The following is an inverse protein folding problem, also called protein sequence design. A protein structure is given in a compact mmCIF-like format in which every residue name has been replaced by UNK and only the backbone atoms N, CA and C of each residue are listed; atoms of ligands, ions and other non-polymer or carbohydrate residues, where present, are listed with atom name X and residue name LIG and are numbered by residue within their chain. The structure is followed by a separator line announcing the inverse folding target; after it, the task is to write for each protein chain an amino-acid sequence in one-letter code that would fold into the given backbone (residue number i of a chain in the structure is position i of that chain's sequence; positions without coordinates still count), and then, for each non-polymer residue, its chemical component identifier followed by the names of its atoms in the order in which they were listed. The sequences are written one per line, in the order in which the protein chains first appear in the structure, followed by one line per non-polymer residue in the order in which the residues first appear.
data_IF_863560977893
#
_entry.id   IF_863560977893
#
_cell.length_a   1.000
_cell.length_b   1.000
_cell.length_c   1.000
_cell.angle_alpha   90.00
_cell.angle_beta   90.00
_cell.angle_gamma   90.00
#
_symmetry.space_group_name_H-M   'P 1'
#
loop_
_entity.id
_entity.type
_entity.pdbx_description
1 polymer ?
#
# COMPACT_ATOMS: atom_id res chain seq x y z
N UNK A 1 14.63 -36.95 -31.06
CA UNK A 1 14.37 -37.28 -29.72
C UNK A 1 14.41 -35.61 -29.42
N UNK A 2 13.04 -35.01 -29.27
CA UNK A 2 12.27 -34.26 -29.01
C UNK A 2 11.83 -34.54 -27.41
N UNK A 3 12.73 -33.57 -26.47
CA UNK A 3 11.79 -33.53 -25.24
C UNK A 3 13.43 -33.23 -24.30
N UNK A 4 14.08 -31.98 -23.99
CA UNK A 4 14.61 -31.45 -22.91
C UNK A 4 14.46 -30.34 -23.23
N UNK A 5 13.66 -29.53 -22.16
CA UNK A 5 13.45 -28.29 -21.43
C UNK A 5 14.02 -26.91 -21.88
N UNK A 6 13.29 -26.66 -22.94
CA UNK A 6 12.73 -25.29 -23.05
C UNK A 6 11.53 -24.87 -22.48
N UNK A 7 11.80 -24.62 -21.18
CA UNK A 7 11.05 -24.61 -19.92
C UNK A 7 11.66 -23.05 -20.03
N UNK A 8 12.03 -21.90 -20.93
CA UNK A 8 12.12 -21.00 -20.89
C UNK A 8 10.85 -20.66 -20.37
N UNK A 9 10.49 -20.34 -18.75
CA UNK A 9 9.13 -20.20 -17.79
C UNK A 9 9.31 -18.20 -19.05
N UNK A 10 8.56 -18.31 -19.71
CA UNK A 10 8.03 -16.70 -20.09
C UNK A 10 7.55 -15.88 -19.04
N UNK A 11 8.02 -15.72 -18.13
CA UNK A 11 7.57 -14.64 -16.68
C UNK A 11 7.02 -13.75 -17.47
N UNK A 12 6.13 -13.55 -18.24
CA UNK A 12 5.66 -12.45 -18.74
C UNK A 12 5.82 -11.43 -17.42
N UNK A 13 6.17 -9.78 -18.06
CA UNK A 13 6.63 -8.97 -17.19
C UNK A 13 5.47 -8.85 -15.93
N UNK A 14 4.04 -8.91 -16.21
CA UNK A 14 2.74 -9.35 -15.78
C UNK A 14 3.01 -9.85 -14.35
N UNK A 15 3.32 -11.13 -14.57
CA UNK A 15 2.93 -12.21 -13.26
C UNK A 15 3.93 -11.58 -12.50
N UNK A 16 5.26 -10.98 -12.75
CA UNK A 16 6.09 -10.37 -11.63
C UNK A 16 5.50 -8.80 -10.82
N UNK A 17 4.68 -8.36 -11.70
CA UNK A 17 3.82 -6.87 -11.12
C UNK A 17 2.86 -8.03 -10.43
N UNK A 18 1.74 -8.21 -10.82
CA UNK A 18 0.76 -8.75 -9.65
C UNK A 18 1.35 -9.20 -7.93
N UNK A 19 2.15 -10.07 -8.46
CA UNK A 19 3.31 -10.59 -6.97
C UNK A 19 3.78 -9.33 -6.47
N UNK A 20 4.41 -8.35 -7.24
CA UNK A 20 4.76 -6.80 -6.43
C UNK A 20 2.91 -6.59 -5.58
N UNK A 21 2.27 -6.52 -6.34
CA UNK A 21 0.68 -5.77 -5.45
C UNK A 21 0.54 -6.48 -4.60
N UNK A 22 0.42 -8.36 -4.71
CA UNK A 22 0.33 -8.88 -3.39
C UNK A 22 1.18 -9.06 -2.10
N UNK A 23 2.93 -8.41 -2.60
CA UNK A 23 3.49 -8.38 -1.74
C UNK A 23 2.88 -6.47 -0.70
N UNK A 24 2.70 -5.44 -1.78
CA UNK A 24 2.16 -4.65 -1.05
C UNK A 24 1.11 -4.90 -0.36
N UNK A 25 0.17 -4.95 -0.54
CA UNK A 25 -1.35 -5.26 -0.22
C UNK A 25 -1.22 -6.40 1.03
N UNK A 26 -0.40 -7.21 0.80
CA UNK A 26 0.18 -8.46 1.92
C UNK A 26 0.55 -7.62 3.24
N UNK A 27 1.37 -6.98 2.94
CA UNK A 27 2.49 -6.18 3.91
C UNK A 27 1.60 -5.32 4.58
N UNK A 28 0.78 -4.42 3.54
CA UNK A 28 -0.11 -3.58 3.91
C UNK A 28 -1.27 -4.21 5.31
N UNK A 29 -1.94 -5.29 4.78
CA UNK A 29 -2.67 -6.23 6.00
C UNK A 29 -1.75 -6.71 6.67
N UNK A 30 -1.00 -7.46 6.92
CA UNK A 30 -0.36 -8.27 7.93
C UNK A 30 0.35 -7.01 9.13
N UNK A 31 0.98 -5.65 8.61
CA UNK A 31 1.16 -4.74 9.55
C UNK A 31 -0.35 -4.38 10.74
N UNK A 32 -1.45 -4.01 9.50
CA UNK A 32 -2.83 -3.85 10.66
C UNK A 32 -3.05 -5.06 11.29
N UNK A 33 -3.25 -6.39 10.83
CA UNK A 33 -3.20 -7.06 12.33
C UNK A 33 -2.31 -7.58 12.97
N UNK A 34 -1.24 -7.11 12.95
CA UNK A 34 -0.24 -7.37 13.65
C UNK A 34 -0.43 -6.44 14.61
N UNK A 35 -0.84 -4.92 14.47
CA UNK A 35 -0.88 -3.96 15.46
C UNK A 35 -1.95 -4.05 16.25
N UNK A 36 -3.29 -4.80 15.49
CA UNK A 36 -4.48 -5.04 16.79
C UNK A 36 -4.14 -6.59 17.32
N UNK A 37 -3.41 -7.15 16.93
CA UNK A 37 -2.87 -8.18 17.91
C UNK A 37 -1.93 -7.99 19.16
N UNK A 38 -1.58 -6.78 19.30
CA UNK A 38 -0.34 -6.33 19.89
C UNK A 38 -1.20 -5.24 20.54
N UNK A 39 -2.75 -4.93 20.46
CA UNK A 39 -3.28 -3.69 20.90
C UNK A 39 -2.41 -2.45 21.03
N UNK A 40 -1.40 -2.62 20.26
CA UNK A 40 -0.47 -1.40 19.21
C UNK A 40 -1.37 -0.25 18.35
N UNK A 41 -2.36 -0.32 18.07
CA UNK A 41 -3.80 -0.54 17.09
C UNK A 41 -4.38 1.47 17.39
N UNK A 42 -3.86 1.64 18.74
CA UNK A 42 -3.51 2.70 18.99
C UNK A 42 -2.43 4.16 19.10
N UNK A 43 -1.80 3.53 19.01
CA UNK A 43 -0.72 4.67 18.38
C UNK A 43 -0.74 4.59 16.83
N UNK A 44 -1.87 5.54 16.11
CA UNK A 44 -2.06 6.00 15.03
C UNK A 44 -0.95 6.88 14.26
N UNK A 45 0.19 6.97 15.13
CA UNK A 45 1.25 7.98 14.10
C UNK A 45 1.78 6.66 13.89
N UNK A 46 2.24 5.68 14.64
CA UNK A 46 3.43 4.62 14.48
C UNK A 46 2.92 3.73 13.41
N UNK A 47 1.49 3.21 13.43
CA UNK A 47 0.69 2.83 12.48
C UNK A 47 0.67 3.16 11.51
N UNK A 48 0.44 4.64 10.98
CA UNK A 48 0.81 5.45 9.80
C UNK A 48 1.59 5.38 9.10
N UNK A 49 2.73 5.44 9.47
CA UNK A 49 4.23 5.94 9.46
C UNK A 49 4.69 4.14 8.91
N UNK A 50 4.23 3.21 9.54
CA UNK A 50 4.65 1.81 9.31
C UNK A 50 4.12 1.24 8.20
N UNK A 51 2.87 2.11 7.64
CA UNK A 51 1.83 2.01 6.60
C UNK A 51 2.13 2.64 5.65
N UNK A 52 2.47 3.90 5.32
CA UNK A 52 3.26 5.14 4.77
C UNK A 52 4.82 4.16 4.12
N UNK A 53 4.98 3.99 4.66
CA UNK A 53 6.66 2.97 4.40
C UNK A 53 7.03 1.70 4.07
N UNK A 54 6.57 0.80 5.02
CA UNK A 54 7.01 -0.45 5.13
C UNK A 54 6.60 -1.45 3.83
N UNK A 55 5.38 -1.38 3.26
CA UNK A 55 4.51 -1.85 1.72
C UNK A 55 5.48 -1.54 0.61
N UNK A 56 5.90 -0.23 0.68
CA UNK A 56 6.48 0.39 -0.79
C UNK A 56 8.03 0.02 -0.73
N UNK A 57 8.99 -0.35 0.61
CA UNK A 57 9.94 -0.98 0.29
C UNK A 57 10.25 -1.95 0.86
N UNK A 58 9.12 -2.77 1.21
CA UNK A 58 9.32 -4.35 0.33
C UNK A 58 8.90 -4.78 -0.84
N UNK A 59 8.07 -4.28 -1.61
CA UNK A 59 8.06 -4.05 -3.28
C UNK A 59 8.98 -4.07 -3.70
N UNK A 60 9.59 -2.69 -3.31
CA UNK A 60 10.78 -2.33 -3.49
C UNK A 60 12.03 -3.29 -4.31
N UNK A 61 12.04 -3.60 -2.72
CA UNK A 61 12.88 -4.63 -2.51
C UNK A 61 12.98 -6.17 -3.42
N UNK A 62 11.55 -6.24 -3.68
CA UNK A 62 11.28 -7.45 -3.81
C UNK A 62 11.81 -6.82 -5.84
N UNK A 63 11.06 -5.65 -6.55
CA UNK A 63 11.31 -5.49 -7.62
C UNK A 63 12.79 -5.63 -8.64
N UNK A 64 13.77 -4.90 -7.13
CA UNK A 64 14.88 -5.17 -7.52
C UNK A 64 15.88 -6.51 -7.56
N UNK A 65 15.10 -7.48 -6.27
CA UNK A 65 15.79 -8.76 -6.19
C UNK A 65 15.17 -9.72 -7.88
N UNK A 66 13.95 -9.38 -8.06
CA UNK A 66 13.36 -10.49 -9.09
C UNK A 66 13.63 -9.72 -10.45
N UNK A 67 13.57 -8.50 -10.72
CA UNK A 67 13.73 -7.86 -11.85
C UNK A 67 14.38 -6.74 -12.69
N UNK A 68 15.98 -7.60 -12.61
CA UNK A 68 17.24 -7.25 -12.72
C UNK A 68 16.88 -5.70 -14.56
N UNK A 69 16.28 -6.19 -14.79
CA UNK A 69 15.82 -5.54 -16.73
C UNK A 69 14.75 -5.09 -16.75
N UNK A 70 13.70 -4.70 -15.42
CA UNK A 70 12.39 -4.24 -15.94
C UNK A 70 12.10 -3.01 -16.14
N UNK A 71 11.89 -2.37 -17.28
CA UNK A 71 11.84 -1.19 -17.73
C UNK A 71 11.58 -0.28 -16.59
N UNK A 72 11.90 0.99 -15.89
CA UNK A 72 11.55 2.18 -15.17
C UNK A 72 9.79 2.01 -14.84
N UNK A 73 9.27 2.54 -16.18
CA UNK A 73 7.86 2.69 -16.16
C UNK A 73 7.22 1.79 -15.23
N UNK A 74 7.55 0.07 -15.48
CA UNK A 74 6.88 -1.11 -15.11
C UNK A 74 6.91 -0.67 -13.44
N UNK A 75 8.43 -0.50 -13.12
CA UNK A 75 8.35 -0.88 -11.99
C UNK A 75 7.97 0.49 -11.14
N UNK A 76 7.72 1.69 -11.72
CA UNK A 76 7.01 2.66 -11.21
C UNK A 76 5.28 2.49 -10.86
N UNK A 77 4.66 1.55 -12.18
CA UNK A 77 3.46 1.31 -11.72
C UNK A 77 3.19 0.24 -10.71
N UNK A 78 4.02 -0.55 -10.67
CA UNK A 78 4.12 -1.55 -9.57
C UNK A 78 4.04 -1.07 -8.62
N UNK A 79 4.17 0.00 -7.85
CA UNK A 79 4.67 0.71 -6.92
C UNK A 79 3.18 1.51 -6.60
N UNK A 80 3.33 2.75 -7.96
CA UNK A 80 2.19 3.45 -7.83
C UNK A 80 1.23 3.33 -7.88
N UNK A 81 0.45 1.95 -8.43
CA UNK A 81 -1.02 1.37 -8.82
C UNK A 81 -1.65 0.83 -6.86
N UNK A 82 -0.38 0.27 -7.05
CA UNK A 82 -1.27 -0.10 -5.22
C UNK A 82 -1.55 1.08 -4.69
N UNK A 83 -0.20 1.62 -4.49
CA UNK A 83 -0.39 2.96 -3.52
C UNK A 83 -1.79 3.60 -3.61
N UNK A 84 -1.72 4.23 -4.59
CA UNK A 84 -3.51 4.60 -5.23
C UNK A 84 -4.56 4.00 -4.73
N UNK A 85 -4.52 2.69 -5.45
CA UNK A 85 -5.74 1.97 -4.54
C UNK A 85 -5.96 2.01 -3.62
N UNK A 86 -4.77 1.47 -3.06
CA UNK A 86 -4.90 1.54 -1.14
C UNK A 86 -5.89 2.96 -0.54
N UNK A 87 -5.47 4.01 -0.89
CA UNK A 87 -5.72 5.11 -0.16
C UNK A 87 -7.18 5.52 -0.53
N UNK A 88 -7.79 4.60 -2.05
CA UNK A 88 -9.18 5.34 -2.89
C UNK A 88 -9.93 4.03 -1.94
N UNK A 89 -9.20 3.02 -1.72
CA UNK A 89 -10.08 2.05 -0.67
C UNK A 89 -11.02 2.57 0.28
N UNK A 90 -10.01 3.17 1.34
CA UNK A 90 -9.73 3.13 2.78
C UNK A 90 -10.63 4.61 2.55
N UNK A 91 -10.75 5.31 1.59
CA UNK A 91 -11.36 6.31 1.94
C UNK A 91 -12.56 6.27 1.15
N UNK A 92 -13.30 5.28 0.20
CA UNK A 92 -14.51 4.89 -0.24
C UNK A 92 -14.98 3.80 1.48
N UNK A 93 -14.16 2.98 1.93
CA UNK A 93 -14.34 2.33 3.00
C UNK A 93 -14.92 3.27 4.12
N UNK A 94 -14.51 4.07 4.25
CA UNK A 94 -14.76 5.29 5.61
C UNK A 94 -16.23 6.10 5.03
N UNK A 95 -16.15 6.45 3.84
CA UNK A 95 -17.10 6.99 3.63
C UNK A 95 -18.30 6.60 3.91
N UNK A 96 -18.50 5.02 3.57
CA UNK A 96 -19.17 3.85 3.66
C UNK A 96 -19.63 3.71 5.28
N UNK A 97 -18.57 3.47 5.95
CA UNK A 97 -18.54 3.73 7.48
C UNK A 97 -19.12 4.60 7.85
N UNK A 98 -19.27 5.85 7.33
CA UNK A 98 -19.57 6.75 7.97
C UNK A 98 -21.21 7.49 7.17
N UNK A 99 -21.61 6.55 6.42
CA UNK A 99 -23.02 7.04 6.04
C UNK A 99 -22.95 8.53 4.95
N UNK A 100 -21.33 8.55 4.28
CA UNK A 100 -21.28 9.97 4.08
C UNK A 100 -21.21 9.76 2.41
N UNK A 101 -21.76 10.84 1.59
CA UNK A 101 -21.65 10.36 0.17
C UNK A 101 -20.07 10.69 -0.16
N UNK A 102 -19.23 9.77 -1.11
CA UNK A 102 -17.87 9.49 -1.17
C UNK A 102 -17.62 10.65 -1.82
N UNK A 103 -18.36 11.79 -2.34
CA UNK A 103 -18.16 13.13 -2.99
C UNK A 103 -18.11 14.14 -1.82
N UNK A 104 -18.63 14.07 -0.87
CA UNK A 104 -17.91 14.99 0.39
C UNK A 104 -16.60 14.21 0.76
N UNK A 105 -15.47 14.72 -0.16
CA UNK A 105 -14.54 15.14 0.75
C UNK A 105 -13.82 15.47 2.13
N UNK A 106 -14.28 17.06 1.86
CA UNK A 106 -14.32 17.18 3.27
C UNK A 106 -15.02 16.35 4.49
N UNK A 107 -16.38 16.22 4.18
CA UNK A 107 -16.72 15.39 5.59
C UNK A 107 -16.26 13.83 5.63
N UNK A 108 -16.08 13.18 4.61
CA UNK A 108 -15.55 12.29 5.16
C UNK A 108 -13.98 12.06 5.52
N UNK A 109 -13.38 13.13 5.53
CA UNK A 109 -11.83 13.22 5.59
C UNK A 109 -12.19 13.88 7.41
N UNK A 110 -12.61 14.42 7.40
CA UNK A 110 -13.42 15.08 8.77
C UNK A 110 -13.96 14.14 9.28
N UNK A 111 -14.76 13.34 9.80
CA UNK A 111 -15.31 12.05 10.40
C UNK A 111 -13.92 11.31 10.80
N UNK A 112 -13.20 10.82 9.32
CA UNK A 112 -12.18 9.75 10.15
C UNK A 112 -11.26 10.64 10.74
N UNK A 113 -10.81 11.93 10.90
CA UNK A 113 -9.72 12.22 11.56
C UNK A 113 -10.31 12.75 12.72
N UNK A 114 -11.58 13.06 13.10
CA UNK A 114 -12.68 12.91 14.71
C UNK A 114 -12.83 11.73 15.36
N UNK A 115 -11.97 10.56 14.64
CA UNK A 115 -12.64 9.09 14.61
C UNK A 115 -14.47 9.05 15.19
N UNK A 116 -15.33 9.75 14.58
CA UNK A 116 -16.91 9.60 14.70
C UNK A 116 -17.36 8.00 15.00
N UNK A 117 -18.57 8.19 15.37
CA UNK A 117 -18.92 7.14 15.87
C UNK A 117 -19.56 6.49 14.53
N UNK A 118 -19.35 4.76 13.90
CA UNK A 118 -19.42 4.68 12.84
C UNK A 118 -21.07 4.62 12.64
N UNK A 119 -21.78 4.94 11.58
CA UNK A 119 -23.10 4.59 11.23
C UNK A 119 -23.61 3.26 10.77
N UNK A 120 -22.42 3.29 9.36
CA UNK A 120 -22.98 1.10 9.07
C UNK A 120 -22.20 0.10 9.04
N UNK A 121 -22.49 -0.86 9.44
CA UNK A 121 -21.67 -2.11 9.45
C UNK A 121 -21.69 -2.34 11.26
N UNK A 122 -20.57 -1.39 11.60
CA UNK A 122 -20.13 -1.64 13.08
C UNK A 122 -20.06 -0.56 13.82
N UNK A 123 -21.19 -0.68 14.31
CA UNK A 123 -21.78 0.16 15.23
C UNK A 123 -20.71 0.18 16.92
N UNK A 124 -20.16 -1.24 16.99
CA UNK A 124 -19.84 -1.26 18.19
C UNK A 124 -18.39 -0.66 18.57
N UNK A 125 -18.16 0.00 19.67
CA UNK A 125 -16.93 0.79 19.79
C UNK A 125 -15.57 0.03 20.65
N UNK A 126 -15.85 -1.42 20.52
CA UNK A 126 -14.87 -2.21 20.68
C UNK A 126 -14.65 -2.80 18.94
N UNK A 127 -15.24 -2.86 18.34
CA UNK A 127 -14.77 -2.99 17.05
C UNK A 127 -14.07 -1.94 16.02
N UNK A 128 -14.89 -0.81 16.22
CA UNK A 128 -14.41 0.37 15.75
C UNK A 128 -13.15 0.83 16.03
N UNK A 129 -12.35 0.50 17.29
CA UNK A 129 -11.37 0.69 17.86
C UNK A 129 -9.75 -0.01 17.30
N UNK A 130 -10.37 -1.26 16.70
CA UNK A 130 -9.86 -2.67 15.85
C UNK A 130 -9.64 -1.91 14.59
N UNK A 131 -10.72 -1.24 13.92
CA UNK A 131 -10.71 -1.08 12.30
C UNK A 131 -10.51 0.70 12.15
N UNK A 132 -9.37 1.27 13.35
CA UNK A 132 -9.44 2.72 13.72
C UNK A 132 -9.13 3.00 12.10
N UNK A 133 -9.02 4.29 11.47
CA UNK A 133 -9.22 4.90 10.19
C UNK A 133 -8.69 6.28 10.70
N UNK A 134 -8.10 6.57 11.61
CA UNK A 134 -7.50 8.27 11.95
C UNK A 134 -6.52 8.36 11.49
N UNK A 135 -5.64 7.55 11.35
CA UNK A 135 -4.34 7.37 10.57
C UNK A 135 -4.61 8.10 9.31
N UNK A 136 -5.60 7.94 8.59
CA UNK A 136 -5.90 8.01 7.44
C UNK A 136 -6.18 9.73 7.33
N UNK A 137 -5.16 10.41 7.40
CA UNK A 137 -5.71 11.96 7.16
C UNK A 137 -4.49 12.57 6.07
N UNK A 138 -4.93 13.66 5.64
CA UNK A 138 -4.19 14.23 4.66
C UNK A 138 -2.70 14.34 4.53
N UNK A 139 -2.04 13.88 5.84
CA UNK A 139 -0.34 14.25 6.07
C UNK A 139 0.25 12.57 5.33
N UNK A 140 -1.17 11.59 5.88
CA UNK A 140 -0.68 10.28 5.34
C UNK A 140 -0.69 10.05 3.90
N UNK A 141 -1.81 10.52 3.17
CA UNK A 141 -1.51 10.21 2.07
C UNK A 141 -0.80 11.46 1.16
N UNK A 142 -0.61 12.48 1.32
CA UNK A 142 0.53 13.14 1.01
C UNK A 142 2.41 12.60 0.97
N UNK A 143 2.32 11.96 2.60
CA UNK A 143 3.08 11.29 2.79
C UNK A 143 3.67 10.14 1.90
N UNK A 144 2.42 9.00 2.07
CA UNK A 144 2.96 7.60 1.32
C UNK A 144 3.01 8.15 0.16
N UNK A 145 2.15 9.19 -1.18
CA UNK A 145 2.60 9.40 -2.37
C UNK A 145 4.31 10.29 -2.16
N UNK A 146 4.39 10.81 -1.57
CA UNK A 146 5.67 11.30 -1.31
C UNK A 146 7.26 10.01 -1.57
N UNK A 147 6.60 9.06 -0.33
CA UNK A 147 7.89 7.94 -0.39
C UNK A 147 7.42 7.35 -1.66
N UNK A 148 6.41 7.03 -2.01
CA UNK A 148 5.92 5.89 -2.87
C UNK A 148 7.27 6.43 -4.32
N UNK A 149 7.29 7.60 -4.88
CA UNK A 149 7.92 8.68 -5.45
C UNK A 149 9.24 8.08 -5.18
N UNK A 150 9.89 8.76 -4.08
CA UNK A 150 10.93 8.51 -3.55
C UNK A 150 11.60 6.68 -3.54
N UNK A 151 10.72 6.52 -3.00
CA UNK A 151 11.53 4.45 -3.73
C UNK A 151 11.38 4.79 -5.04
N UNK A 152 10.53 4.80 -6.14
CA UNK A 152 11.06 4.61 -7.45
C UNK A 152 12.26 5.19 -7.66
N UNK A 153 12.51 6.52 -7.29
CA UNK A 153 13.54 7.07 -8.18
C UNK A 153 14.84 6.80 -7.23
N UNK A 154 14.96 6.04 -5.89
CA UNK A 154 16.14 5.47 -5.45
C UNK A 154 16.40 4.08 -6.14
N UNK A 155 15.29 3.62 -6.55
CA UNK A 155 14.96 2.06 -7.83
C UNK A 155 15.83 2.73 -8.87
N UNK A 156 15.82 3.25 -9.52
CA UNK A 156 16.23 4.39 -10.90
C UNK A 156 17.60 4.69 -10.78
N UNK A 157 18.05 5.29 -9.20
CA UNK A 157 19.18 5.04 -8.99
C UNK A 157 20.04 3.51 -8.81
N UNK A 158 19.59 2.78 -8.08
CA UNK A 158 20.65 1.78 -8.16
C UNK A 158 20.39 1.13 -9.44
N UNK A 159 19.24 0.85 -10.47
CA UNK A 159 19.29 0.29 -11.71
C UNK A 159 20.58 1.22 -12.37
N UNK A 160 20.91 2.36 -12.49
CA UNK A 160 21.64 3.30 -13.39
C UNK A 160 23.58 3.12 -12.79
N UNK A 161 23.70 2.51 -11.60
CA UNK A 161 24.73 2.32 -10.92
C UNK A 161 25.49 1.04 -11.68
N UNK A 162 23.77 -0.28 -11.59
CA UNK A 162 24.52 -1.46 -11.72
C UNK A 162 24.30 -1.82 -12.94
N UNK A 163 24.35 -0.60 -14.22
CA UNK A 163 24.30 -0.96 -15.63
C UNK A 163 25.85 -0.33 -16.17
N UNK A 164 26.64 0.35 -15.24
CA UNK A 164 28.02 1.25 -15.24
C UNK A 164 29.22 0.13 -15.07
N UNK A 165 28.32 -1.12 -14.32
CA UNK A 165 29.93 -1.58 -13.70
C UNK A 165 30.07 -3.14 -14.13
#
# INVERSE_FOLDING_TARGET
MQLQNETIKERTPIKGLLIDWLIIFGTYLFIRVFFALFGLHQNIVLLGCCLAILPYLLGAVYLQKSHKQCPLWLSALAILIPSIVEKVAIYLFGAYLYNLSPINVLGVMEAIKSNAPYTNLIKNQSAQNLINLSYFNWTYILCSIAISVLVILLLHQTKQKSNKG
#
